data_IF_204660841931
#
_entry.id   IF_204660841931
#
_cell.length_a   1.000
_cell.length_b   1.000
_cell.length_c   1.000
_cell.angle_alpha   90.00
_cell.angle_beta   90.00
_cell.angle_gamma   90.00
#
_symmetry.space_group_name_H-M   'P 1'
#
loop_
_entity.id
_entity.type
_entity.pdbx_description
1 polymer ?
#
# COMPACT_ATOMS: atom_id res chain seq x y z
N UNK A 1 -2.18 -17.68 3.78
CA UNK A 1 -1.97 -17.22 2.56
C UNK A 1 -1.25 -15.17 2.75
N UNK A 2 -0.74 -15.30 2.61
CA UNK A 2 0.36 -14.40 3.29
C UNK A 2 -0.71 -12.48 2.27
N UNK A 3 -1.26 -12.16 3.49
CA UNK A 3 -1.90 -10.55 3.06
C UNK A 3 -0.70 -9.67 3.38
N UNK A 4 -0.88 -8.52 2.60
CA UNK A 4 -0.04 -7.77 2.30
C UNK A 4 -0.57 -6.40 3.23
N UNK A 5 0.14 -5.73 3.96
CA UNK A 5 -0.20 -4.17 4.48
C UNK A 5 0.85 -3.31 4.18
N UNK A 6 0.20 -2.62 3.26
CA UNK A 6 1.08 -0.86 2.94
C UNK A 6 0.63 0.37 4.03
N UNK A 7 1.41 0.49 4.64
CA UNK A 7 1.61 1.52 5.37
C UNK A 7 2.13 2.78 5.32
N UNK A 8 1.06 4.11 5.04
CA UNK A 8 1.63 5.47 4.26
C UNK A 8 1.71 6.30 5.72
N UNK A 9 2.60 6.62 5.83
CA UNK A 9 2.97 7.93 6.83
C UNK A 9 3.29 9.03 6.39
N UNK A 10 3.29 10.40 7.10
CA UNK A 10 3.41 11.55 6.52
C UNK A 10 2.61 11.97 4.96
N UNK A 11 1.76 11.47 4.66
CA UNK A 11 1.50 11.24 3.56
C UNK A 11 0.64 12.91 3.24
N UNK A 12 1.36 14.02 2.36
CA UNK A 12 1.04 15.16 2.67
C UNK A 12 -0.24 15.76 1.85
N UNK A 13 -1.36 16.18 2.46
CA UNK A 13 -2.81 16.74 2.36
C UNK A 13 -2.83 16.65 0.48
N UNK A 14 -1.46 17.91 0.27
CA UNK A 14 -1.71 18.42 -1.20
C UNK A 14 -1.68 17.06 -2.09
N UNK A 15 -1.49 15.94 -2.05
CA UNK A 15 -1.16 14.59 -2.95
C UNK A 15 -2.15 13.75 -2.81
N UNK A 16 -2.86 13.63 -1.43
CA UNK A 16 -3.63 12.49 -0.36
C UNK A 16 -4.55 12.16 -1.13
N UNK A 17 -5.15 12.66 -1.96
CA UNK A 17 -6.20 12.16 -3.26
C UNK A 17 -5.66 11.84 -4.20
N UNK A 18 -4.52 12.09 -5.05
CA UNK A 18 -3.80 11.62 -6.10
C UNK A 18 -3.47 10.29 -5.64
N UNK A 19 -2.74 10.30 -4.39
CA UNK A 19 -1.97 8.70 -4.09
C UNK A 19 -3.38 7.57 -3.60
N UNK A 20 -4.27 8.26 -3.18
CA UNK A 20 -6.05 7.14 -2.83
C UNK A 20 -6.63 6.93 -4.46
N UNK A 21 -6.35 7.75 -5.10
CA UNK A 21 -7.01 7.43 -6.78
C UNK A 21 -5.98 6.56 -7.16
N UNK A 22 -4.81 6.31 -7.10
CA UNK A 22 -3.46 5.60 -7.53
C UNK A 22 -4.14 4.64 -7.07
N UNK A 23 -4.03 4.39 -6.31
CA UNK A 23 -3.85 3.05 -5.29
C UNK A 23 -5.71 2.49 -5.76
N UNK A 24 -6.44 2.83 -5.87
CA UNK A 24 -7.85 2.07 -6.26
C UNK A 24 -7.92 1.75 -8.09
N UNK A 25 -6.99 2.81 -8.33
CA UNK A 25 -6.86 2.42 -9.23
C UNK A 25 -6.19 0.85 -10.23
N UNK A 26 -5.05 1.37 -9.06
CA UNK A 26 -4.45 0.07 -9.63
C UNK A 26 -4.92 -1.33 -9.11
N UNK A 27 -5.49 -1.11 -7.75
CA UNK A 27 -6.46 -2.23 -7.55
C UNK A 27 -7.31 -2.89 -8.52
N UNK A 28 -7.89 -1.90 -8.53
CA UNK A 28 -8.80 -2.14 -9.76
C UNK A 28 -8.43 -2.66 -11.59
N UNK A 29 -6.85 -2.41 -11.27
CA UNK A 29 -6.66 -2.70 -12.44
C UNK A 29 -5.61 -4.52 -12.16
N UNK A 30 -5.45 -4.64 -10.81
CA UNK A 30 -4.74 -5.73 -10.55
C UNK A 30 -6.23 -6.97 -10.57
N UNK A 31 -7.07 -6.23 -9.83
CA UNK A 31 -8.37 -7.64 -10.04
C UNK A 31 -8.62 -7.62 -11.03
N UNK A 32 -8.91 -6.96 -12.17
CA UNK A 32 -9.01 -7.43 -14.05
C UNK A 32 -7.98 -8.28 -14.44
N UNK A 33 -6.45 -8.01 -13.50
CA UNK A 33 -5.74 -8.87 -14.13
C UNK A 33 -5.59 -10.56 -13.66
N UNK A 34 -6.14 -10.48 -12.28
CA UNK A 34 -6.05 -11.60 -11.92
C UNK A 34 -7.23 -11.13 -10.64
N UNK A 35 -8.33 -12.46 -10.71
CA UNK A 35 -9.01 -12.19 -9.14
C UNK A 35 -8.84 -12.40 -8.16
N UNK A 36 -7.38 -13.00 -8.03
CA UNK A 36 -7.24 -12.98 -6.73
C UNK A 36 -6.34 -12.03 -6.19
N UNK A 37 -5.75 -10.99 -6.62
CA UNK A 37 -5.13 -9.45 -6.40
C UNK A 37 -6.45 -8.56 -6.41
N UNK A 38 -6.76 -8.09 -4.87
CA UNK A 38 -7.41 -7.30 -4.57
C UNK A 38 -7.00 -6.47 -3.63
N UNK A 39 -7.23 -5.26 -3.33
CA UNK A 39 -7.24 -4.45 -2.35
C UNK A 39 -8.93 -4.66 -1.38
N UNK A 40 -8.08 -5.08 -0.02
CA UNK A 40 -9.14 -5.65 0.79
C UNK A 40 -10.14 -4.21 1.95
N UNK A 41 -8.65 -3.76 1.97
CA UNK A 41 -9.12 -2.54 2.98
C UNK A 41 -8.53 -1.14 2.65
N UNK A 42 -9.08 0.22 2.67
CA UNK A 42 -8.13 1.44 2.84
C UNK A 42 -9.07 1.50 4.51
N UNK A 43 -8.15 1.96 4.79
CA UNK A 43 -8.42 2.62 6.20
C UNK A 43 -7.32 4.20 6.56
N UNK A 44 -7.74 4.92 7.08
CA UNK A 44 -7.65 5.89 8.11
C UNK A 44 -7.40 6.01 9.22
N UNK A 45 -6.50 5.96 9.90
CA UNK A 45 -6.14 5.88 11.13
C UNK A 45 -4.84 7.02 12.07
N UNK A 46 -5.32 7.68 13.01
CA UNK A 46 -4.23 8.56 13.28
C UNK A 46 -3.15 9.48 12.07
N UNK A 47 -4.01 10.21 11.27
CA UNK A 47 -2.68 10.59 10.26
C UNK A 47 -1.85 9.34 8.72
N UNK A 48 -2.40 8.00 9.51
CA UNK A 48 -1.48 6.96 9.06
C UNK A 48 -3.00 6.35 8.41
N UNK A 49 -2.38 6.24 6.81
CA UNK A 49 -3.17 5.54 5.95
C UNK A 49 -2.85 3.92 5.67
N UNK A 50 -3.31 3.30 6.14
CA UNK A 50 -3.01 1.94 5.98
C UNK A 50 -4.40 1.07 5.03
N UNK A 51 -3.32 0.01 3.74
CA UNK A 51 -3.73 -0.58 2.75
C UNK A 51 -3.86 -2.04 2.84
N UNK A 52 -4.55 -2.55 2.93
CA UNK A 52 -4.47 -3.65 3.16
C UNK A 52 -4.97 -4.81 1.68
N UNK A 53 -4.16 -5.75 1.54
CA UNK A 53 -4.14 -6.65 0.53
C UNK A 53 -4.06 -8.15 0.50
N UNK A 54 -4.87 -8.92 -0.41
CA UNK A 54 -4.61 -10.24 -0.54
C UNK A 54 -3.71 -10.49 -0.56
N UNK A 55 -2.23 -10.27 -0.94
CA UNK A 55 -1.11 -10.62 -1.11
C UNK A 55 0.23 -9.62 -0.74
N UNK A 56 0.92 -10.06 -0.02
CA UNK A 56 2.21 -9.05 0.59
C UNK A 56 3.16 -8.69 -1.10
N UNK A 57 3.38 -9.77 -2.46
CA UNK A 57 3.50 -8.97 -3.38
C UNK A 57 2.43 -7.93 -4.59
N UNK A 58 1.48 -7.96 -3.97
CA UNK A 58 0.65 -6.72 -4.63
C UNK A 58 0.55 -5.52 -3.68
N UNK A 59 0.58 -5.47 -1.96
CA UNK A 59 1.07 -4.61 -1.30
C UNK A 59 2.85 -3.21 -1.76
N UNK A 60 3.49 -4.69 -2.10
CA UNK A 60 5.26 -3.76 -3.02
C UNK A 60 5.31 -3.32 -4.30
N UNK A 61 4.31 -4.12 -4.95
CA UNK A 61 4.17 -3.58 -6.06
C UNK A 61 3.43 -2.12 -6.27
N UNK A 62 2.62 -2.47 -5.11
CA UNK A 62 1.60 -1.17 -4.89
C UNK A 62 2.60 0.60 -4.69
N UNK A 63 3.23 -0.32 -2.94
CA UNK A 63 4.70 0.65 -2.73
C UNK A 63 5.59 1.18 -3.53
N UNK A 64 5.88 0.54 -4.43
CA UNK A 64 6.75 0.55 -5.77
C UNK A 64 6.24 1.97 -6.67
N UNK A 65 5.02 1.55 -7.16
CA UNK A 65 4.18 2.50 -8.39
C UNK A 65 3.80 3.98 -7.50
N UNK A 66 3.46 4.10 -6.36
CA UNK A 66 3.30 5.24 -5.38
C UNK A 66 4.72 5.68 -5.60
N UNK A 67 5.86 5.43 -4.95
CA UNK A 67 6.97 5.60 -5.22
C UNK A 67 7.66 6.61 -6.55
N UNK A 68 7.81 5.56 -7.74
CA UNK A 68 7.64 5.88 -8.96
C UNK A 68 7.14 7.40 -9.78
N UNK A 69 5.45 6.90 -8.91
CA UNK A 69 4.56 8.44 -9.36
C UNK A 69 5.13 9.67 -8.58
N UNK A 70 5.56 9.42 -6.78
CA UNK A 70 5.37 10.46 -6.65
C UNK A 70 7.14 10.45 -5.67
N UNK A 71 7.75 10.99 -6.23
CA UNK A 71 9.45 10.54 -5.91
C UNK A 71 9.51 11.36 -4.68
N UNK A 72 8.77 11.47 -3.62
CA UNK A 72 9.20 11.91 -2.11
C UNK A 72 9.10 11.13 -0.88
N UNK A 73 8.55 10.16 -1.63
CA UNK A 73 8.79 9.00 -0.80
C UNK A 73 9.62 7.89 -0.54
N UNK A 74 9.99 7.60 0.72
CA UNK A 74 10.90 7.01 1.31
C UNK A 74 10.18 5.59 1.20
N UNK A 75 10.75 4.36 0.47
CA UNK A 75 9.93 2.73 0.71
C UNK A 75 10.95 1.98 2.20
N UNK A 76 10.23 1.81 3.21
CA UNK A 76 11.14 0.87 3.72
C UNK A 76 10.14 -0.40 3.99
N UNK A 77 10.69 -1.66 3.42
CA UNK A 77 9.88 -2.72 3.46
C UNK A 77 10.18 -3.36 5.20
N UNK A 78 9.18 -4.04 5.51
CA UNK A 78 9.33 -4.71 7.06
C UNK A 78 8.53 -5.97 7.18
N UNK A 79 9.50 -7.40 7.44
CA UNK A 79 8.37 -8.42 7.77
C UNK A 79 8.45 -8.39 8.70
N UNK A 80 7.12 -8.82 9.62
CA UNK A 80 6.51 -8.95 10.86
C UNK A 80 7.21 -10.71 10.88
N UNK A 81 7.66 -10.75 12.25
CA UNK A 81 7.84 -12.28 12.49
C UNK A 81 6.92 -12.56 13.21
N UNK A 82 6.59 -14.07 13.06
CA UNK A 82 5.69 -14.25 13.56
C UNK A 82 5.13 -13.92 15.35
N UNK A 83 3.82 -14.01 15.68
CA UNK A 83 2.60 -14.85 14.78
C UNK A 83 1.78 -13.93 13.84
N UNK A 84 2.04 -13.16 12.93
CA UNK A 84 1.31 -12.74 12.29
C UNK A 84 2.02 -12.83 11.10
N UNK A 85 0.56 -13.20 10.13
CA UNK A 85 1.17 -14.36 8.73
C UNK A 85 1.11 -13.06 7.67
N UNK A 86 1.43 -11.66 8.49
CA UNK A 86 1.34 -10.12 7.24
C UNK A 86 2.28 -9.79 6.97
N UNK A 87 2.85 -9.65 5.77
CA UNK A 87 3.93 -8.92 4.98
C UNK A 87 3.94 -7.06 4.98
N UNK A 88 4.35 -6.41 5.57
CA UNK A 88 4.27 -4.77 5.90
C UNK A 88 5.34 -4.20 4.99
N UNK A 89 4.34 -3.68 4.53
CA UNK A 89 5.51 -2.47 3.32
C UNK A 89 5.07 -1.06 3.86
N UNK A 90 6.01 -0.32 5.07
CA UNK A 90 6.04 0.76 5.34
C UNK A 90 6.47 2.41 3.94
N UNK A 91 5.82 3.21 3.85
CA UNK A 91 6.16 4.35 3.25
C UNK A 91 6.40 5.61 3.76
N UNK A 92 7.20 6.53 4.15
CA UNK A 92 7.16 7.76 4.85
C UNK A 92 7.45 8.77 3.42
N UNK A 93 6.82 9.49 3.49
CA UNK A 93 6.51 10.66 2.65
C UNK A 93 7.78 11.82 3.51
N UNK A 94 8.55 12.54 2.87
CA UNK A 94 9.96 13.15 2.92
C UNK A 94 9.76 14.41 2.63
#
# INVERSE_FOLDING_TARGET
MFEGELVLRNLPAAIEEEVLRLVRGFGARALRRDSQHRIIAIEHLKGVWRITTTENQLAIRLAKKIRDTFKRATLAISHSREPFEVGRVNMVFS
#
